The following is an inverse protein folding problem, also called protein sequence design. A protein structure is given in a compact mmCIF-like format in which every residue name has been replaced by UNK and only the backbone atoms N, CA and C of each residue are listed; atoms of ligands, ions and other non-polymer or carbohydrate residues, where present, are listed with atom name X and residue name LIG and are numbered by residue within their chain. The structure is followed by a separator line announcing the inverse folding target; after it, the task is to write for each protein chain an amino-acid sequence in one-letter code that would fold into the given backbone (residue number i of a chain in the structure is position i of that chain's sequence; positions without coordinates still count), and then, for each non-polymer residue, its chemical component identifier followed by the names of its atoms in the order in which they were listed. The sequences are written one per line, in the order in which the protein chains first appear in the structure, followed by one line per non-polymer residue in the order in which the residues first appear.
data_IF_567414237254
#
_entry.id   IF_567414237254
#
_cell.length_a   1.000
_cell.length_b   1.000
_cell.length_c   1.000
_cell.angle_alpha   90.00
_cell.angle_beta   90.00
_cell.angle_gamma   90.00
#
_symmetry.space_group_name_H-M   'P 1'
#
loop_
_entity.id
_entity.type
_entity.pdbx_description
1 polymer ?
#
# COMPACT_ATOMS: atom_id res chain seq x y z
N UNK A 1 -0.34 -12.48 -6.14
CA UNK A 1 0.63 -11.43 -6.02
C UNK A 1 1.52 -12.38 -4.98
N UNK A 2 3.14 -12.57 -5.17
CA UNK A 2 3.87 -12.02 -3.77
C UNK A 2 3.76 -11.10 -2.70
N UNK A 3 4.46 -11.60 -1.63
CA UNK A 3 4.47 -10.45 -0.43
C UNK A 3 6.15 -9.67 -0.79
N UNK A 4 6.06 -8.54 -0.94
CA UNK A 4 7.28 -7.69 -1.22
C UNK A 4 7.60 -6.67 -0.49
N UNK A 5 8.62 -6.20 -0.32
CA UNK A 5 8.63 -4.90 0.25
C UNK A 5 9.26 -3.37 -0.66
N UNK A 6 8.24 -2.39 0.29
CA UNK A 6 8.93 -1.60 -0.51
C UNK A 6 9.94 -0.29 0.12
N UNK A 7 10.47 0.79 -0.07
CA UNK A 7 11.25 1.89 0.48
C UNK A 7 10.86 2.98 -0.38
N UNK A 8 10.71 3.49 0.84
CA UNK A 8 10.52 5.31 0.61
C UNK A 8 11.22 6.22 1.95
N UNK A 9 11.65 6.95 1.73
CA UNK A 9 12.64 7.15 2.35
C UNK A 9 14.11 6.56 2.85
N UNK A 10 14.18 6.49 4.04
CA UNK A 10 15.46 5.15 4.93
C UNK A 10 14.12 4.28 5.51
N UNK A 11 12.67 4.09 4.89
CA UNK A 11 11.85 3.06 6.05
C UNK A 11 11.21 2.61 5.01
N UNK A 12 11.22 1.12 5.69
CA UNK A 12 11.12 -0.67 4.80
C UNK A 12 9.85 -0.55 4.91
N UNK A 13 8.64 -1.33 4.35
CA UNK A 13 7.52 -1.16 4.30
C UNK A 13 7.15 -2.75 3.58
N UNK A 14 6.53 -3.71 4.30
CA UNK A 14 6.06 -4.88 3.80
C UNK A 14 5.62 -4.80 2.97
N UNK A 15 4.77 -5.17 2.12
CA UNK A 15 3.36 -5.19 1.27
C UNK A 15 2.84 -6.83 0.83
N UNK A 16 2.09 -7.38 2.03
CA UNK A 16 1.15 -8.27 1.75
C UNK A 16 -0.11 -8.03 0.93
N UNK A 17 0.02 -8.99 0.03
CA UNK A 17 -1.09 -9.26 -1.37
C UNK A 17 -1.82 -9.71 -0.45
N UNK A 18 -3.59 -9.37 -0.46
CA UNK A 18 -4.45 -9.87 0.43
C UNK A 18 -5.07 -10.73 -0.95
N UNK A 19 -5.87 -12.18 -0.82
CA UNK A 19 -6.60 -12.83 -1.90
C UNK A 19 -8.42 -11.89 -1.93
N UNK A 20 -8.80 -11.63 -2.62
CA UNK A 20 -10.00 -10.83 -2.51
C UNK A 20 -10.60 -11.09 -4.71
N UNK A 21 -11.59 -10.39 -4.67
CA UNK A 21 -11.98 -9.97 -5.95
C UNK A 21 -11.02 -8.93 -6.26
N UNK A 22 -10.84 -8.62 -5.56
CA UNK A 22 -9.88 -6.93 -6.34
C UNK A 22 -8.93 -6.80 -5.37
N UNK A 23 -7.74 -6.31 -6.08
CA UNK A 23 -6.05 -6.33 -5.58
C UNK A 23 -6.35 -5.20 -4.45
N UNK A 24 -5.74 -6.02 -3.61
CA UNK A 24 -5.53 -5.36 -1.73
C UNK A 24 -4.30 -5.85 -1.30
N UNK A 25 -4.06 -4.53 -0.78
CA UNK A 25 -2.26 -4.49 0.08
C UNK A 25 -2.69 -4.56 1.30
N UNK A 26 -2.38 -5.38 2.63
CA UNK A 26 -1.94 -5.00 3.85
C UNK A 26 -0.25 -4.93 3.74
N UNK A 27 -0.35 -3.28 4.29
CA UNK A 27 0.75 -2.63 4.79
C UNK A 27 1.11 -2.26 6.30
N UNK A 28 2.26 -2.58 6.71
CA UNK A 28 2.24 -2.38 8.37
C UNK A 28 3.49 -0.57 8.08
N UNK A 29 2.58 0.20 8.63
CA UNK A 29 3.06 1.14 8.57
C UNK A 29 2.91 2.00 10.36
N UNK A 30 4.10 1.75 10.50
CA UNK A 30 4.69 2.03 11.68
C UNK A 30 4.04 1.55 13.01
N UNK A 31 4.14 0.04 12.87
CA UNK A 31 3.28 -1.07 14.22
C UNK A 31 1.58 -0.86 13.36
N UNK A 32 1.56 -0.53 12.25
CA UNK A 32 -0.01 -0.60 12.24
C UNK A 32 -0.84 -1.17 11.14
N UNK A 33 -1.48 -2.03 10.97
CA UNK A 33 -2.10 -2.76 9.57
C UNK A 33 -2.73 -1.18 8.84
N UNK A 34 -2.37 -1.21 7.78
CA UNK A 34 -3.10 -0.45 6.80
C UNK A 34 -3.34 -1.25 5.29
N UNK A 35 -4.94 -0.92 5.08
CA UNK A 35 -5.08 -1.60 3.80
C UNK A 35 -4.85 -0.55 2.36
N UNK A 36 -4.85 -0.92 1.64
CA UNK A 36 -4.40 -0.23 0.02
C UNK A 36 -5.29 -0.88 -0.89
N UNK A 37 -5.75 -0.39 -1.89
CA UNK A 37 -6.84 -1.21 -2.72
C UNK A 37 -6.68 0.11 -3.61
N UNK A 38 -7.57 -0.88 -5.32
CA UNK A 38 -8.08 -0.27 -6.21
C UNK A 38 -9.04 0.85 -5.86
N UNK A 39 -8.92 2.23 -6.51
CA UNK A 39 -9.96 2.88 -6.53
C UNK A 39 -10.64 3.14 -7.77
N UNK A 40 -11.86 3.83 -7.90
CA UNK A 40 -12.51 3.53 -9.28
C UNK A 40 -11.88 4.03 -10.61
N UNK A 41 -10.89 5.02 -10.07
CA UNK A 41 -9.78 5.09 -11.10
C UNK A 41 -8.58 4.46 -11.20
N UNK A 42 -8.65 3.41 -10.86
CA UNK A 42 -7.73 2.52 -11.16
C UNK A 42 -6.12 2.85 -10.45
N UNK A 43 -6.58 3.81 -9.65
CA UNK A 43 -5.29 3.62 -8.84
C UNK A 43 -5.40 3.13 -6.76
N UNK A 44 -3.97 2.69 -6.76
CA UNK A 44 -3.70 2.27 -5.65
C UNK A 44 -3.88 3.43 -4.46
N UNK A 45 -4.58 3.38 -3.66
CA UNK A 45 -5.31 4.37 -2.36
C UNK A 45 -4.82 3.38 -0.81
N UNK A 46 -5.08 4.29 -0.25
CA UNK A 46 -5.21 3.85 1.41
C UNK A 46 -6.64 3.38 2.03
N UNK A 47 -6.90 2.68 2.51
CA UNK A 47 -8.16 2.68 3.00
C UNK A 47 -7.80 4.15 4.56
N UNK A 48 -9.24 4.94 4.56
CA UNK A 48 -9.20 6.08 5.18
C UNK A 48 -8.55 5.84 6.62
N UNK A 49 -7.55 6.12 7.20
CA UNK A 49 -7.47 5.91 8.40
C UNK A 49 -6.76 6.71 9.21
N UNK A 50 -6.69 7.26 10.31
CA UNK A 50 -5.59 8.32 11.36
C UNK A 50 -4.75 7.58 11.62
N UNK A 51 -3.74 6.89 10.90
CA UNK A 51 -2.53 5.72 11.50
C UNK A 51 -1.58 6.70 11.07
N UNK A 52 -1.50 6.85 9.52
CA UNK A 52 0.07 7.82 9.04
C UNK A 52 -0.48 8.97 8.57
N UNK A 53 0.38 9.86 8.38
CA UNK A 53 0.24 11.17 6.87
C UNK A 53 -0.24 10.58 5.92
N UNK A 54 -1.18 11.10 5.12
CA UNK A 54 -1.63 11.35 4.12
C UNK A 54 -0.25 11.20 3.43
N UNK A 55 0.64 12.08 3.22
CA UNK A 55 1.75 11.99 2.23
C UNK A 55 2.02 10.64 2.18
N UNK A 56 2.32 10.28 3.12
CA UNK A 56 3.07 9.02 3.75
C UNK A 56 2.68 8.07 2.72
N UNK A 57 0.85 7.77 3.10
CA UNK A 57 -0.06 6.82 2.38
C UNK A 57 0.21 6.90 0.62
N UNK A 58 0.05 8.36 0.38
CA UNK A 58 0.48 8.29 -1.06
C UNK A 58 1.73 7.83 -1.94
N UNK A 59 2.56 8.24 -0.88
CA UNK A 59 4.04 7.70 -1.51
C UNK A 59 4.02 5.87 -1.12
N UNK A 60 3.72 5.56 -0.34
CA UNK A 60 3.56 3.96 -0.12
C UNK A 60 2.70 3.55 -1.74
N UNK A 61 1.56 4.15 -1.37
CA UNK A 61 0.80 3.65 -2.79
C UNK A 61 0.82 3.63 -4.46
N UNK A 62 1.70 4.34 -4.52
CA UNK A 62 2.68 4.80 -5.87
C UNK A 62 4.08 3.98 -5.94
N UNK A 63 4.70 3.53 -4.36
CA UNK A 63 5.62 2.43 -4.53
C UNK A 63 4.78 0.67 -4.93
N UNK A 64 3.82 0.45 -4.22
CA UNK A 64 3.18 -0.31 -4.70
C UNK A 64 2.74 -0.71 -6.09
N UNK A 65 2.63 0.56 -6.54
CA UNK A 65 2.03 1.06 -8.16
C UNK A 65 3.29 -0.01 -9.10
N UNK A 66 4.01 0.93 -8.68
CA UNK A 66 5.25 0.74 -9.63
C UNK A 66 5.96 -0.50 -9.73
N UNK A 67 6.09 -1.17 -8.72
CA UNK A 67 6.27 -3.16 -8.04
C UNK A 67 5.33 -4.00 -8.61
N UNK A 68 4.06 -3.20 -8.54
CA UNK A 68 3.19 -4.05 -9.01
C UNK A 68 2.79 -4.58 -10.87
N UNK A 69 3.24 -3.76 -11.42
CA UNK A 69 3.79 -3.60 -12.99
C UNK A 69 2.79 -2.77 -13.55
N UNK A 70 2.30 -1.78 -12.44
CA UNK A 70 1.52 -0.60 -13.47
C UNK A 70 1.79 0.67 -14.07
#
# INVERSE_FOLDING_TARGET
MKAFTVVYNTDRYMVKPLNGHSPRFRVNVNGQEVIFEHDLDGHIRAEANKVASMSLLHAIADKIEENAGM
#
